data_IF_658200824327
#
_entry.id   IF_658200824327
#
_cell.length_a   1.000
_cell.length_b   1.000
_cell.length_c   1.000
_cell.angle_alpha   90.00
_cell.angle_beta   90.00
_cell.angle_gamma   90.00
#
_symmetry.space_group_name_H-M   'P 1'
#
loop_
_entity.id
_entity.type
_entity.pdbx_description
1 polymer ?
#
# COMPACT_ATOMS: atom_id res chain seq x y z
N UNK A 1 -35.47 -16.01 24.80
CA UNK A 1 -35.93 -15.49 23.33
C UNK A 1 -34.76 -15.12 22.55
N UNK A 2 -33.76 -15.43 22.03
CA UNK A 2 -33.07 -15.22 20.99
C UNK A 2 -33.67 -13.83 20.15
N UNK A 3 -33.10 -12.85 20.08
CA UNK A 3 -33.57 -11.81 18.66
C UNK A 3 -33.32 -12.58 17.52
N UNK A 4 -34.47 -12.45 16.50
CA UNK A 4 -34.00 -13.24 15.32
C UNK A 4 -32.82 -12.04 15.00
N UNK A 5 -31.86 -12.74 14.10
CA UNK A 5 -30.27 -12.14 13.19
C UNK A 5 -31.24 -11.78 11.98
N UNK A 6 -31.72 -10.35 11.76
CA UNK A 6 -31.67 -9.74 10.92
C UNK A 6 -31.24 -9.63 9.81
N UNK A 7 -30.47 -10.90 9.49
CA UNK A 7 -29.58 -10.78 8.32
C UNK A 7 -30.28 -10.39 6.95
N UNK A 8 -29.97 -9.16 6.51
CA UNK A 8 -30.13 -8.22 5.63
C UNK A 8 -29.58 -8.97 4.51
N UNK A 9 -30.00 -9.61 3.53
CA UNK A 9 -28.71 -9.73 2.71
C UNK A 9 -28.14 -8.76 2.22
N UNK A 10 -26.72 -8.79 1.62
CA UNK A 10 -26.13 -7.72 1.20
C UNK A 10 -26.60 -7.54 -0.08
N UNK A 11 -27.01 -6.37 -0.56
CA UNK A 11 -27.20 -5.95 -2.00
C UNK A 11 -25.69 -6.39 -2.99
N UNK A 12 -24.75 -5.76 -2.30
CA UNK A 12 -23.41 -6.06 -2.86
C UNK A 12 -23.09 -7.28 -3.81
N UNK A 13 -23.23 -7.45 -5.46
CA UNK A 13 -22.86 -8.05 -5.89
C UNK A 13 -21.25 -7.88 -6.32
N UNK A 14 -20.39 -8.94 -6.57
CA UNK A 14 -18.83 -8.51 -6.51
C UNK A 14 -18.62 -8.12 -8.36
N UNK A 15 -17.61 -7.16 -8.30
CA UNK A 15 -16.61 -6.52 -9.65
C UNK A 15 -16.97 -8.32 -10.55
N UNK A 16 -17.66 -8.02 -12.19
CA UNK A 16 -17.45 -9.19 -12.65
C UNK A 16 -16.49 -8.65 -14.27
N UNK A 17 -16.25 -7.48 -14.14
CA UNK A 17 -15.28 -6.83 -15.04
C UNK A 17 -13.57 -7.73 -15.05
N UNK A 18 -13.49 -8.61 -16.10
CA UNK A 18 -12.44 -9.09 -15.90
C UNK A 18 -10.82 -8.48 -16.60
N UNK A 19 -11.13 -7.04 -16.02
CA UNK A 19 -9.85 -5.88 -16.33
C UNK A 19 -10.11 -5.44 -14.92
N UNK A 20 -10.91 -5.04 -14.73
CA UNK A 20 -10.94 -4.33 -13.29
C UNK A 20 -10.77 -5.24 -12.31
N UNK A 21 -11.17 -6.81 -12.52
CA UNK A 21 -10.69 -7.82 -11.28
C UNK A 21 -8.85 -7.63 -11.49
N UNK A 22 -8.64 -7.73 -12.97
CA UNK A 22 -7.26 -8.13 -13.17
C UNK A 22 -6.41 -6.89 -12.21
N UNK A 23 -6.92 -5.65 -12.72
CA UNK A 23 -5.86 -4.46 -12.11
C UNK A 23 -6.27 -4.17 -10.51
N UNK A 24 -7.59 -4.95 -10.28
CA UNK A 24 -7.86 -4.68 -8.33
C UNK A 24 -6.81 -5.76 -7.82
N UNK A 25 -6.51 -7.01 -8.32
CA UNK A 25 -5.87 -7.76 -7.95
C UNK A 25 -4.57 -7.53 -8.02
N UNK A 26 -3.76 -7.45 -9.17
CA UNK A 26 -2.53 -6.95 -9.22
C UNK A 26 -2.18 -5.52 -8.13
N UNK A 27 -2.95 -4.95 -8.17
CA UNK A 27 -3.27 -3.47 -6.92
C UNK A 27 -2.83 -4.32 -5.56
N UNK A 28 -3.93 -5.22 -5.61
CA UNK A 28 -3.46 -5.30 -4.09
C UNK A 28 -2.33 -6.73 -3.59
N UNK A 29 -1.78 -7.32 -4.48
CA UNK A 29 -0.18 -8.57 -4.75
C UNK A 29 0.34 -7.38 -4.44
N UNK A 30 0.58 -5.90 -5.33
CA UNK A 30 2.06 -5.35 -4.80
C UNK A 30 2.05 -5.03 -3.68
N UNK A 31 0.68 -3.85 -3.42
CA UNK A 31 0.41 -3.38 -1.71
C UNK A 31 1.08 -4.32 -0.67
N UNK A 32 0.73 -5.80 -0.96
CA UNK A 32 1.17 -6.45 0.22
C UNK A 32 2.67 -6.92 0.11
N UNK A 33 3.20 -7.03 -0.90
CA UNK A 33 4.61 -7.51 -0.97
C UNK A 33 5.40 -6.27 -0.75
N UNK A 34 4.93 -4.68 -1.21
CA UNK A 34 5.45 -3.98 -0.74
C UNK A 34 5.40 -3.31 1.17
N UNK A 35 4.32 -4.41 1.86
CA UNK A 35 3.96 -4.37 2.65
C UNK A 35 5.07 -5.34 3.24
N UNK A 36 5.36 -6.33 2.93
CA UNK A 36 6.03 -7.45 4.09
C UNK A 36 7.80 -6.55 3.69
N UNK A 37 7.88 -6.09 2.25
CA UNK A 37 9.34 -5.80 2.19
C UNK A 37 9.77 -4.37 3.26
N UNK A 38 8.71 -3.73 3.53
CA UNK A 38 9.02 -2.73 4.97
C UNK A 38 8.71 -3.41 5.83
N UNK A 39 7.83 -4.46 6.81
CA UNK A 39 8.29 -5.34 7.53
C UNK A 39 9.80 -5.94 7.55
N UNK A 40 10.16 -6.16 6.52
CA UNK A 40 11.76 -6.63 6.40
C UNK A 40 12.26 -6.23 7.00
N UNK A 41 12.55 -4.69 6.01
CA UNK A 41 13.15 -3.72 6.99
C UNK A 41 13.08 -3.33 8.24
N UNK A 42 12.37 -3.05 8.77
CA UNK A 42 11.83 -3.12 9.87
C UNK A 42 12.32 -3.84 10.67
N UNK A 43 12.34 -5.00 10.72
CA UNK A 43 12.75 -6.06 11.36
C UNK A 43 14.36 -6.34 11.34
N UNK A 44 15.04 -6.20 10.15
CA UNK A 44 16.17 -6.92 10.06
C UNK A 44 17.23 -5.67 9.49
N UNK A 45 17.31 -4.26 9.38
CA UNK A 45 17.48 -3.17 9.11
C UNK A 45 18.11 -3.33 7.29
N UNK A 46 17.21 -2.24 6.88
CA UNK A 46 17.55 -1.48 5.55
C UNK A 46 18.41 -2.12 4.67
N UNK A 47 19.60 -2.01 5.14
CA UNK A 47 21.23 -2.43 4.27
C UNK A 47 21.34 -3.75 4.47
N UNK A 48 20.78 -4.53 5.23
CA UNK A 48 20.35 -5.82 5.19
C UNK A 48 20.80 -6.69 3.85
N UNK A 49 20.97 -7.59 3.52
CA UNK A 49 21.12 -8.78 2.33
C UNK A 49 20.48 -9.85 2.87
N UNK A 50 19.36 -9.94 2.12
CA UNK A 50 19.07 -11.77 2.01
C UNK A 50 20.00 -12.92 1.47
N UNK A 51 20.52 -13.59 2.33
CA UNK A 51 21.50 -14.72 2.93
C UNK A 51 21.03 -15.55 1.28
N UNK A 52 19.55 -15.69 1.46
CA UNK A 52 19.39 -16.77 -0.16
C UNK A 52 19.42 -16.00 -1.78
N UNK A 53 19.21 -14.76 -1.68
CA UNK A 53 19.48 -14.08 -3.28
C UNK A 53 20.38 -12.84 -3.52
N UNK A 54 21.12 -12.88 -2.27
CA UNK A 54 22.14 -11.60 -1.84
C UNK A 54 21.87 -10.39 -2.50
N UNK A 55 20.20 -9.92 -2.29
CA UNK A 55 19.75 -8.78 -2.45
C UNK A 55 19.73 -7.70 -1.05
N UNK A 56 19.81 -6.85 -1.32
CA UNK A 56 19.75 -6.09 -0.23
C UNK A 56 18.20 -5.62 0.23
N UNK A 57 17.98 -5.54 1.29
CA UNK A 57 16.63 -4.78 1.19
C UNK A 57 16.50 -3.53 0.82
N UNK A 58 17.25 -2.47 0.84
CA UNK A 58 17.18 -1.49 -0.25
C UNK A 58 16.56 -1.59 -1.65
N UNK A 59 17.18 -3.07 -1.97
CA UNK A 59 17.24 -2.71 -3.31
C UNK A 59 15.80 -3.52 -3.67
N UNK A 60 15.51 -4.39 -3.01
CA UNK A 60 14.28 -4.75 -2.52
C UNK A 60 12.76 -4.12 -2.51
N UNK A 61 12.90 -3.38 -1.65
CA UNK A 61 11.98 -2.58 -1.47
C UNK A 61 12.02 -1.36 -2.45
N UNK A 62 12.97 -1.02 -2.73
CA UNK A 62 13.03 0.15 -4.79
C UNK A 62 11.83 -0.75 -5.54
N UNK A 63 12.36 -1.93 -5.75
CA UNK A 63 11.43 -2.84 -6.62
C UNK A 63 9.97 -2.85 -6.41
N UNK A 64 9.36 -3.20 -5.11
CA UNK A 64 8.33 -3.04 -4.90
C UNK A 64 7.34 -1.92 -4.97
N UNK A 65 8.44 -0.72 -4.03
CA UNK A 65 7.49 0.51 -4.55
C UNK A 65 7.91 1.02 -6.32
N UNK A 66 8.45 0.80 -7.25
CA UNK A 66 8.29 0.92 -8.42
C UNK A 66 7.10 -0.36 -8.94
N UNK A 67 7.00 -1.01 -8.45
CA UNK A 67 5.81 -2.16 -8.81
C UNK A 67 4.21 -1.72 -8.30
N UNK A 68 4.53 -1.00 -7.13
CA UNK A 68 3.26 -0.09 -6.93
C UNK A 68 2.95 1.17 -7.01
N UNK A 69 4.18 1.60 -7.79
CA UNK A 69 3.82 3.29 -8.41
C UNK A 69 3.08 2.71 -9.76
N UNK A 70 3.47 1.90 -10.35
CA UNK A 70 3.30 1.48 -12.04
C UNK A 70 1.88 0.72 -11.67
N UNK A 71 1.27 0.07 -10.79
CA UNK A 71 0.11 -0.51 -10.94
C UNK A 71 -0.86 0.45 -10.44
N UNK A 72 -0.67 1.62 -9.43
CA UNK A 72 -1.45 2.93 -9.09
C UNK A 72 -1.53 3.22 -10.24
N UNK A 73 -0.64 3.99 -11.04
CA UNK A 73 -1.09 4.57 -12.25
C UNK A 73 -1.73 3.46 -13.42
N UNK A 74 -1.82 2.61 -13.34
CA UNK A 74 -2.60 1.65 -14.05
C UNK A 74 -4.05 1.53 -13.38
N UNK A 75 -4.46 1.39 -12.67
CA UNK A 75 -5.37 1.46 -11.42
C UNK A 75 -6.69 2.98 -12.15
N UNK A 76 -6.04 3.98 -11.71
CA UNK A 76 -6.29 5.16 -11.90
C UNK A 76 -7.08 5.42 -13.33
N UNK A 77 -6.40 4.90 -14.49
CA UNK A 77 -6.80 4.91 -16.14
C UNK A 77 -7.63 4.10 -15.80
N UNK A 78 -7.34 2.88 -15.53
CA UNK A 78 -8.59 1.70 -16.30
C UNK A 78 -9.26 1.86 -15.05
N UNK A 79 -9.92 2.34 -14.14
CA UNK A 79 -10.86 2.44 -13.24
C UNK A 79 -11.50 3.94 -12.81
N UNK A 80 -10.81 4.88 -13.62
CA UNK A 80 -11.26 6.10 -13.80
C UNK A 80 -11.24 7.02 -12.47
N UNK A 81 -10.51 7.13 -11.88
CA UNK A 81 -10.32 7.15 -10.44
C UNK A 81 -9.75 8.72 -10.30
N UNK A 82 -10.69 9.31 -9.34
CA UNK A 82 -10.09 11.55 -9.44
C UNK A 82 -9.04 11.51 -8.44
N UNK A 83 -7.66 10.82 -8.60
CA UNK A 83 -6.87 11.15 -7.53
C UNK A 83 -6.90 12.64 -6.93
N UNK A 84 -6.65 12.94 -5.90
CA UNK A 84 -6.50 14.63 -5.71
C UNK A 84 -5.01 14.31 -5.14
N UNK A 85 -4.37 15.69 -5.76
CA UNK A 85 -3.03 15.97 -6.14
C UNK A 85 -3.08 16.24 -4.75
N UNK A 86 -4.07 17.64 -4.34
CA UNK A 86 -4.12 18.40 -2.90
C UNK A 86 -3.82 17.42 -1.73
N UNK A 87 -4.74 16.07 -2.34
CA UNK A 87 -4.73 14.96 -0.72
C UNK A 87 -2.95 14.55 -1.08
N UNK A 88 -2.41 14.04 -1.76
CA UNK A 88 -1.01 13.54 -1.97
C UNK A 88 -0.24 14.64 -0.96
N UNK A 89 -0.24 16.02 -1.21
CA UNK A 89 0.42 16.91 -0.77
C UNK A 89 0.23 17.52 0.32
N UNK A 90 -1.04 17.26 0.92
CA UNK A 90 -1.45 16.94 2.40
C UNK A 90 -0.48 16.23 3.38
N UNK A 91 -0.98 15.25 2.53
CA UNK A 91 -0.23 13.75 3.49
C UNK A 91 0.89 14.02 3.39
N UNK A 92 1.66 14.33 2.04
CA UNK A 92 3.40 14.43 2.49
C UNK A 92 3.82 15.48 3.21
N UNK A 93 3.02 16.49 3.03
CA UNK A 93 3.59 17.64 4.35
C UNK A 93 3.61 16.79 5.33
N UNK A 94 2.32 16.63 5.90
CA UNK A 94 2.00 15.75 7.14
C UNK A 94 3.29 14.63 7.77
N UNK A 95 3.38 13.74 6.70
CA UNK A 95 5.01 13.15 6.59
C UNK A 95 6.30 13.85 6.89
N UNK A 96 6.55 14.71 6.23
CA UNK A 96 7.96 15.71 6.65
C UNK A 96 7.64 16.05 7.79
N UNK A 97 6.78 16.93 8.24
CA UNK A 97 6.41 17.25 9.47
C UNK A 97 6.54 16.33 10.31
N UNK A 98 6.16 15.48 10.83
CA UNK A 98 6.25 13.86 11.41
C UNK A 98 7.55 13.31 12.00
N UNK A 99 8.87 13.62 10.66
CA UNK A 99 10.12 13.46 10.63
C UNK A 99 10.75 14.27 10.85
N UNK A 100 10.47 15.74 10.54
CA UNK A 100 11.27 16.63 11.91
C UNK A 100 10.88 16.72 13.23
N UNK A 101 9.57 16.37 13.56
CA UNK A 101 9.37 15.90 15.29
C UNK A 101 10.38 15.01 15.83
N UNK A 102 10.69 13.48 15.01
CA UNK A 102 11.54 12.59 15.37
C UNK A 102 13.22 13.49 15.81
N UNK A 103 13.26 13.77 14.80
CA UNK A 103 14.98 14.51 14.95
C UNK A 103 15.09 15.17 15.79
N UNK A 104 13.68 16.54 16.00
CA UNK A 104 13.80 17.26 17.50
C UNK A 104 13.70 17.52 19.11
N UNK A 105 13.00 15.41 18.79
CA UNK A 105 12.21 15.54 19.74
C UNK A 105 11.27 15.92 20.71
N UNK A 106 10.47 16.85 19.45
CA UNK A 106 9.46 17.75 20.15
C UNK A 106 8.33 16.68 19.50
N UNK A 107 7.96 16.12 21.10
CA UNK A 107 6.95 15.37 21.58
C UNK A 107 6.72 14.25 22.37
N UNK A 108 8.31 13.69 23.09
CA UNK A 108 8.84 13.63 24.08
C UNK A 108 8.48 14.71 25.59
#
# INVERSE_FOLDING_TARGET
>A
MSEPINATISPWMPEQDRIRLAVLGKLAEECNELGARAARCIIQGIDEADPASNRSNRAELAREIADVIACTEVAIEVLTLDVSDRRIQDKMRGFYRWHTMIETGEGR
#
